data_IF_671792353767
#
_entry.id   IF_671792353767
#
_cell.length_a   1.000
_cell.length_b   1.000
_cell.length_c   1.000
_cell.angle_alpha   90.00
_cell.angle_beta   90.00
_cell.angle_gamma   90.00
#
_symmetry.space_group_name_H-M   'P 1'
#
loop_
_entity.id
_entity.type
_entity.pdbx_description
1 polymer ?
#
# COMPACT_ATOMS: atom_id res chain seq x y z
N UNK A 1 46.84 41.47 0.80
CA UNK A 1 45.70 41.40 -0.11
C UNK A 1 45.02 39.63 -0.05
N UNK A 2 44.67 39.56 1.11
CA UNK A 2 44.02 37.71 1.62
C UNK A 2 42.88 37.85 1.94
N UNK A 3 42.03 38.98 2.87
CA UNK A 3 41.26 38.76 3.58
C UNK A 3 40.17 39.15 3.24
N UNK A 4 39.73 39.57 1.53
CA UNK A 4 38.41 39.61 1.16
C UNK A 4 37.74 38.85 0.22
N UNK A 5 38.83 37.78 -0.05
CA UNK A 5 37.92 36.49 -0.29
C UNK A 5 37.30 35.52 -0.17
N UNK A 6 36.42 35.44 1.59
CA UNK A 6 36.12 34.32 1.81
C UNK A 6 34.84 34.59 2.64
N UNK A 7 34.60 35.78 1.74
CA UNK A 7 32.75 36.32 2.36
C UNK A 7 31.63 36.34 1.24
N UNK A 8 31.89 35.53 0.33
CA UNK A 8 30.93 35.15 -0.60
C UNK A 8 30.39 33.96 -0.93
N UNK A 9 31.37 32.80 -0.31
CA UNK A 9 30.36 31.53 -0.87
C UNK A 9 29.93 30.83 0.66
N UNK A 10 29.05 31.25 0.57
CA UNK A 10 28.30 30.98 1.94
C UNK A 10 26.66 30.71 1.86
N UNK A 11 26.33 30.82 0.54
CA UNK A 11 24.79 31.02 0.36
C UNK A 11 24.33 29.74 -0.65
N UNK A 12 24.39 28.46 -0.80
CA UNK A 12 23.53 27.47 -1.61
C UNK A 12 23.99 26.12 -1.03
N UNK A 13 24.14 25.87 0.59
CA UNK A 13 23.89 24.49 1.31
C UNK A 13 22.04 24.61 1.51
N UNK A 14 21.37 24.62 0.31
CA UNK A 14 20.31 23.76 0.23
C UNK A 14 20.13 22.58 0.71
N UNK A 15 19.69 21.99 2.29
CA UNK A 15 19.37 20.32 2.61
C UNK A 15 18.23 20.37 1.45
N UNK A 16 18.71 19.40 0.10
CA UNK A 16 17.38 18.31 -0.22
C UNK A 16 16.87 18.12 0.64
N UNK A 17 15.58 18.30 1.17
CA UNK A 17 14.57 17.59 2.12
C UNK A 17 14.79 15.92 0.60
N UNK A 18 15.02 15.13 0.67
CA UNK A 18 15.02 14.02 0.41
C UNK A 18 13.76 12.99 1.03
N UNK A 19 12.94 13.09 0.50
CA UNK A 19 11.27 12.70 0.92
C UNK A 19 11.35 11.40 1.21
N UNK A 20 10.97 10.84 2.71
CA UNK A 20 11.06 9.68 2.94
C UNK A 20 10.26 8.78 2.00
N UNK A 21 10.56 8.36 0.85
CA UNK A 21 9.34 7.88 0.21
C UNK A 21 9.62 6.38 0.51
N UNK A 22 11.01 5.78 0.90
CA UNK A 22 11.36 4.32 1.19
C UNK A 22 10.32 4.16 2.57
N UNK A 23 10.31 4.81 3.41
CA UNK A 23 9.15 4.61 4.49
C UNK A 23 7.94 4.35 4.13
N UNK A 24 7.20 5.79 3.04
CA UNK A 24 6.00 5.39 2.37
C UNK A 24 5.94 3.99 1.95
N UNK A 25 6.85 3.89 1.16
CA UNK A 25 6.54 2.27 0.57
C UNK A 25 6.62 1.37 1.53
N UNK A 26 6.99 1.34 2.71
CA UNK A 26 7.37 0.23 3.66
C UNK A 26 5.75 -0.04 4.40
N UNK A 27 5.29 1.51 4.17
CA UNK A 27 4.37 1.38 5.23
C UNK A 27 2.74 0.74 3.81
N UNK A 28 3.20 1.09 2.94
CA UNK A 28 1.75 0.37 1.70
C UNK A 28 2.31 -0.58 2.05
N UNK A 29 3.34 -1.28 1.45
CA UNK A 29 3.51 -3.10 1.58
C UNK A 29 3.24 -3.33 2.53
N UNK A 30 3.64 -3.28 4.12
CA UNK A 30 3.02 -3.61 5.22
C UNK A 30 1.43 -3.80 5.24
N UNK A 31 0.84 -2.66 4.80
CA UNK A 31 -0.30 -2.47 5.23
C UNK A 31 -1.14 -3.39 4.08
N UNK A 32 -0.93 -3.35 2.41
CA UNK A 32 -1.17 -3.92 1.88
C UNK A 32 -1.41 -5.86 2.14
N UNK A 33 0.40 -6.05 2.69
CA UNK A 33 -0.06 -7.44 2.95
C UNK A 33 -0.98 -7.92 4.24
N UNK A 34 -0.68 -6.91 5.52
CA UNK A 34 -2.27 -7.61 6.33
C UNK A 34 -3.59 -7.27 5.52
N UNK A 35 -3.78 -6.63 4.92
CA UNK A 35 -5.38 -6.32 4.24
C UNK A 35 -5.25 -7.95 2.83
N UNK A 36 -4.48 -8.10 2.21
CA UNK A 36 -4.14 -9.24 1.75
C UNK A 36 -4.83 -10.47 2.77
N UNK A 37 -4.47 -10.87 3.71
CA UNK A 37 -4.35 -11.66 5.00
C UNK A 37 -6.04 -12.06 4.97
N UNK A 38 -6.84 -10.98 5.08
CA UNK A 38 -8.04 -10.59 5.17
C UNK A 38 -8.88 -11.19 3.99
N UNK A 39 -8.11 -10.91 2.75
CA UNK A 39 -9.13 -11.23 1.67
C UNK A 39 -8.68 -12.64 1.14
N UNK A 40 -9.86 -13.39 0.67
CA UNK A 40 -9.79 -14.91 0.13
C UNK A 40 -9.81 -14.70 -1.29
N UNK A 41 -8.41 -15.72 -2.17
CA UNK A 41 -8.82 -15.74 -3.40
C UNK A 41 -10.16 -16.24 -4.12
N UNK A 42 -11.04 -15.37 -4.34
CA UNK A 42 -12.20 -16.25 -5.29
C UNK A 42 -12.69 -17.35 -5.92
N UNK A 43 -11.04 -17.89 -6.61
CA UNK A 43 -10.39 -19.05 -7.22
C UNK A 43 -9.78 -19.91 -6.62
N UNK A 44 -9.33 -19.80 -5.58
CA UNK A 44 -8.69 -20.55 -5.20
C UNK A 44 -9.56 -21.57 -3.86
N UNK A 45 -9.17 -22.45 -3.54
CA UNK A 45 -9.63 -23.61 -2.51
C UNK A 45 -9.18 -22.91 -0.93
N UNK A 46 -9.39 -22.37 -0.72
CA UNK A 46 -9.97 -21.26 1.18
C UNK A 46 -8.27 -20.83 1.56
N UNK A 47 -8.31 -20.29 0.29
CA UNK A 47 -6.63 -19.46 0.74
C UNK A 47 -6.77 -18.15 0.88
N UNK A 48 -5.77 -17.43 1.40
CA UNK A 48 -5.71 -16.12 1.51
C UNK A 48 -5.50 -15.52 -0.03
N UNK A 49 -5.61 -14.00 -0.40
CA UNK A 49 -4.80 -13.37 -1.89
C UNK A 49 -3.09 -13.09 -1.33
N UNK A 50 -3.05 -13.50 0.45
CA UNK A 50 -1.49 -13.11 0.38
C UNK A 50 -0.56 -14.16 0.03
N UNK A 51 -1.38 -15.84 0.52
CA UNK A 51 -0.77 -17.06 0.02
C UNK A 51 -0.88 -17.29 -1.09
N UNK A 52 -1.55 -16.99 -2.11
CA UNK A 52 -2.07 -17.53 -3.30
C UNK A 52 -1.25 -17.57 -4.43
N UNK A 53 -0.68 -17.86 -5.11
CA UNK A 53 0.22 -17.83 -6.78
C UNK A 53 -0.80 -18.15 -7.51
N UNK A 54 -2.01 -17.71 -7.46
CA UNK A 54 -3.03 -17.75 -8.61
C UNK A 54 -3.05 -16.30 -9.46
N UNK A 55 -2.87 -16.06 -10.59
CA UNK A 55 -2.92 -14.94 -11.66
C UNK A 55 -3.76 -13.78 -11.00
N UNK A 56 -5.18 -14.45 -10.48
CA UNK A 56 -5.99 -13.36 -10.05
C UNK A 56 -5.78 -12.92 -8.76
N UNK A 57 -4.71 -13.32 -8.14
CA UNK A 57 -4.89 -13.23 -6.43
C UNK A 57 -3.34 -12.16 -6.82
N UNK A 58 -2.63 -12.05 -7.33
CA UNK A 58 -1.96 -11.23 -7.91
C UNK A 58 -2.68 -10.17 -8.03
N UNK A 59 -3.21 -10.11 -9.39
CA UNK A 59 -4.11 -9.03 -9.60
C UNK A 59 -4.96 -8.20 -8.50
N UNK A 60 -5.49 -9.10 -7.68
CA UNK A 60 -6.16 -8.22 -6.56
C UNK A 60 -5.19 -7.97 -5.36
N UNK A 61 -3.80 -8.59 -5.08
CA UNK A 61 -2.69 -7.62 -4.25
C UNK A 61 -2.70 -6.12 -4.94
N UNK A 62 -2.06 -6.56 -6.05
CA UNK A 62 -2.44 -4.73 -6.92
C UNK A 62 -2.98 -4.16 -6.82
N UNK A 63 -4.29 -4.04 -6.88
CA UNK A 63 -5.57 -3.84 -6.47
C UNK A 63 -5.68 -2.88 -5.09
N UNK A 64 -5.39 -3.58 -4.64
CA UNK A 64 -5.34 -3.70 -3.15
C UNK A 64 -4.17 -2.42 -2.44
N UNK A 65 -2.63 -2.77 -3.32
CA UNK A 65 -1.71 -1.86 -3.23
C UNK A 65 -2.24 -0.33 -3.76
N UNK A 66 -2.90 -0.35 -5.07
CA UNK A 66 -3.18 1.14 -5.38
C UNK A 66 -4.50 1.83 -4.69
N UNK A 67 -5.12 1.13 -3.89
CA UNK A 67 -6.64 1.41 -3.03
C UNK A 67 -5.12 2.11 -2.02
N UNK A 68 -4.77 1.42 -1.22
CA UNK A 68 -3.72 1.89 0.18
C UNK A 68 -2.84 3.21 -0.16
N UNK A 69 -2.35 3.09 -1.72
CA UNK A 69 -1.71 4.14 -2.24
C UNK A 69 -2.41 5.62 -2.89
N UNK A 70 -4.06 5.15 -2.66
CA UNK A 70 -4.81 6.48 -2.78
C UNK A 70 -5.48 6.79 -1.58
N UNK A 71 -4.84 6.57 -0.55
CA UNK A 71 -5.13 6.96 0.55
C UNK A 71 -6.68 6.29 1.12
N UNK A 72 -7.09 5.05 0.60
CA UNK A 72 -7.99 4.67 1.37
C UNK A 72 -8.18 3.86 2.90
N UNK A 73 -8.97 3.91 3.86
CA UNK A 73 -8.67 3.37 4.78
C UNK A 73 -8.57 1.37 4.22
N UNK A 74 -8.17 0.79 5.74
CA UNK A 74 -8.62 -0.63 5.26
C UNK A 74 -9.95 -0.85 5.39
N UNK A 75 -10.44 -0.46 5.58
CA UNK A 75 -12.11 -0.55 5.68
C UNK A 75 -13.09 -0.62 3.72
N UNK A 76 -12.23 0.81 3.75
CA UNK A 76 -12.52 1.29 2.44
C UNK A 76 -12.29 0.38 1.24
N UNK A 77 -11.14 -0.18 1.63
CA UNK A 77 -10.12 -1.47 0.92
C UNK A 77 -10.95 -2.68 0.55
N UNK A 78 -11.26 -2.82 1.85
CA UNK A 78 -12.18 -4.28 2.12
C UNK A 78 -13.53 -4.28 1.51
N UNK A 79 -14.14 -3.06 1.60
CA UNK A 79 -15.61 -2.27 1.41
C UNK A 79 -15.39 -2.49 -0.50
N UNK A 80 -14.53 -2.09 -1.32
CA UNK A 80 -14.65 -2.14 -2.15
C UNK A 80 -13.72 -3.08 -3.18
N UNK A 81 -13.11 -4.19 -2.21
CA UNK A 81 -13.52 -5.73 -2.44
C UNK A 81 -14.33 -6.49 -2.62
N UNK A 82 -14.76 -6.48 -1.64
CA UNK A 82 -16.93 -7.18 -1.23
C UNK A 82 -17.35 -5.98 -2.33
N UNK A 83 -17.41 -5.37 -3.12
CA UNK A 83 -18.47 -4.73 -3.96
C UNK A 83 -18.37 -5.46 -5.48
N UNK A 84 -16.71 -5.06 -5.40
CA UNK A 84 -17.06 -6.36 -6.64
C UNK A 84 -16.31 -7.61 -6.64
N UNK A 85 -16.22 -7.92 -5.97
CA UNK A 85 -15.82 -10.00 -6.02
C UNK A 85 -17.08 -10.43 -5.09
N UNK A 86 -17.96 -9.39 -4.64
CA UNK A 86 -19.19 -10.36 -3.60
C UNK A 86 -18.57 -10.68 -1.81
N UNK A 87 -19.30 -10.91 -1.49
CA UNK A 87 -18.89 -11.40 -0.10
C UNK A 87 -18.16 -12.27 0.30
N UNK A 88 -17.87 -13.27 -0.21
CA UNK A 88 -17.21 -14.51 -0.21
C UNK A 88 -15.73 -14.03 -0.63
N UNK A 89 -15.34 -12.63 -0.87
CA UNK A 89 -14.03 -12.12 -0.93
C UNK A 89 -13.34 -11.65 0.29
N UNK A 90 -14.36 -11.69 1.46
CA UNK A 90 -13.77 -11.64 2.80
C UNK A 90 -14.00 -13.02 3.39
N UNK A 91 -12.58 -12.70 4.13
CA UNK A 91 -12.36 -14.44 4.83
C UNK A 91 -13.18 -14.70 5.90
N UNK A 92 -13.76 -13.37 6.52
CA UNK A 92 -15.06 -13.55 7.58
C UNK A 92 -16.16 -12.45 6.97
N UNK A 93 -17.04 -13.27 5.92
CA UNK A 93 -17.94 -12.29 5.73
C UNK A 93 -18.92 -11.51 6.51
N UNK A 94 -19.63 -10.43 6.49
CA UNK A 94 -20.59 -10.12 7.25
C UNK A 94 -21.90 -10.73 7.68
N UNK A 95 -22.31 -10.62 8.63
CA UNK A 95 -23.68 -11.81 8.90
C UNK A 95 -24.50 -10.76 8.33
N UNK A 96 -25.40 -11.29 7.71
CA UNK A 96 -27.13 -10.40 6.87
C UNK A 96 -27.68 -11.35 7.53
N UNK A 97 -28.77 -10.77 8.02
CA UNK A 97 -29.93 -10.93 8.35
C UNK A 97 -31.42 -10.69 8.03
#
# INVERSE_FOLDING_TARGET
MIRTLIACLFLLAQPALAQDTSAEDAEVKARTEAIAKTLRCVVCQNQSIADSNATLAEDMRRLVEARVRAGDTDQDVRDFMQERYGDFVLMEPPVKW
#
